data_IF_492057769968
#
_entry.id   IF_492057769968
#
_cell.length_a   1.000
_cell.length_b   1.000
_cell.length_c   1.000
_cell.angle_alpha   90.00
_cell.angle_beta   90.00
_cell.angle_gamma   90.00
#
_symmetry.space_group_name_H-M   'P 1'
#
loop_
_entity.id
_entity.type
_entity.pdbx_description
1 polymer ?
#
# COMPACT_ATOMS: atom_id res chain seq x y z
N UNK A 1 -40.45 -45.36 68.21
CA UNK A 1 -39.25 -44.99 68.47
C UNK A 1 -39.07 -44.73 66.86
N UNK A 2 -39.03 -43.31 66.86
CA UNK A 2 -38.83 -42.65 65.70
C UNK A 2 -37.10 -41.87 65.46
N UNK A 3 -36.44 -42.76 64.54
CA UNK A 3 -35.26 -42.18 64.00
C UNK A 3 -35.29 -40.98 63.09
N UNK A 4 -34.45 -39.76 63.76
CA UNK A 4 -34.71 -38.73 62.93
C UNK A 4 -34.28 -38.81 61.84
N UNK A 5 -34.74 -38.91 60.47
CA UNK A 5 -33.68 -38.81 59.62
C UNK A 5 -33.43 -37.98 59.00
N UNK A 6 -31.94 -38.38 58.87
CA UNK A 6 -30.87 -37.12 58.35
C UNK A 6 -31.39 -37.03 57.37
N UNK A 7 -31.95 -35.83 56.79
CA UNK A 7 -32.26 -35.01 55.37
C UNK A 7 -30.79 -35.43 54.48
N UNK A 8 -30.86 -35.83 53.58
CA UNK A 8 -29.27 -35.46 52.62
C UNK A 8 -29.65 -34.79 51.22
N UNK A 9 -29.77 -33.37 51.93
CA UNK A 9 -30.14 -32.13 50.78
C UNK A 9 -29.13 -31.38 50.75
N UNK A 10 -28.04 -31.84 51.08
CA UNK A 10 -26.80 -31.32 50.43
C UNK A 10 -26.26 -31.55 48.92
N UNK A 11 -27.39 -31.05 48.48
CA UNK A 11 -27.19 -30.90 47.35
C UNK A 11 -26.15 -29.91 46.79
N UNK A 12 -25.70 -30.62 45.79
CA UNK A 12 -25.58 -30.74 44.55
C UNK A 12 -24.21 -29.04 44.55
N UNK A 13 -24.28 -28.16 45.27
CA UNK A 13 -23.20 -26.76 45.27
C UNK A 13 -22.15 -27.21 46.04
N UNK A 14 -21.97 -28.52 47.24
CA UNK A 14 -20.98 -28.65 47.55
C UNK A 14 -20.10 -29.46 47.04
N UNK A 15 -20.13 -29.98 45.86
CA UNK A 15 -18.84 -30.21 45.10
C UNK A 15 -18.53 -29.34 43.88
N UNK A 16 -18.72 -28.22 44.48
CA UNK A 16 -18.11 -27.14 43.41
C UNK A 16 -16.41 -26.99 43.96
N UNK A 17 -15.59 -27.77 43.28
CA UNK A 17 -13.98 -27.72 43.35
C UNK A 17 -13.82 -26.65 42.88
N UNK A 18 -13.13 -25.67 43.31
CA UNK A 18 -12.38 -24.39 42.73
C UNK A 18 -11.28 -24.67 41.97
N UNK A 19 -11.36 -25.78 41.34
CA UNK A 19 -10.08 -26.00 40.82
C UNK A 19 -10.08 -27.18 39.44
N UNK A 20 -10.88 -27.35 38.98
CA UNK A 20 -11.24 -28.11 37.52
C UNK A 20 -11.87 -26.79 36.49
N UNK A 21 -12.22 -25.75 36.90
CA UNK A 21 -12.24 -24.70 35.83
C UNK A 21 -10.79 -24.26 35.70
N UNK A 22 -9.79 -24.74 34.54
CA UNK A 22 -8.73 -23.99 34.38
C UNK A 22 -9.01 -23.08 33.26
N UNK A 23 -8.63 -21.94 34.02
CA UNK A 23 -8.84 -20.00 33.27
C UNK A 23 -8.39 -20.81 31.97
N UNK A 24 -9.07 -20.31 30.94
CA UNK A 24 -8.39 -20.05 29.34
C UNK A 24 -7.74 -19.31 28.99
N UNK A 25 -6.66 -19.55 29.65
CA UNK A 25 -5.47 -18.73 29.63
C UNK A 25 -5.63 -17.54 28.15
N UNK A 26 -5.46 -16.72 28.17
CA UNK A 26 -5.73 -15.83 27.17
C UNK A 26 -4.94 -15.83 26.61
N UNK A 27 -3.52 -16.57 26.17
CA UNK A 27 -2.77 -16.88 25.81
C UNK A 27 -3.37 -18.16 24.98
N UNK A 28 -4.47 -19.15 24.66
CA UNK A 28 -5.03 -19.74 23.53
C UNK A 28 -5.87 -19.16 22.98
N UNK A 29 -6.57 -18.23 22.98
CA UNK A 29 -7.38 -16.95 22.04
C UNK A 29 -6.25 -16.88 20.72
N UNK A 30 -5.20 -16.23 21.59
CA UNK A 30 -3.83 -16.11 20.03
C UNK A 30 -2.95 -17.31 19.47
N UNK A 31 -3.33 -18.35 19.45
CA UNK A 31 -2.86 -19.39 18.77
C UNK A 31 -4.02 -20.04 17.75
N UNK A 32 -4.78 -19.07 17.29
CA UNK A 32 -5.40 -19.17 16.16
C UNK A 32 -3.93 -19.24 15.25
N UNK A 33 -3.39 -19.89 14.19
CA UNK A 33 -2.84 -19.98 13.19
C UNK A 33 -3.65 -19.83 12.15
N UNK A 34 -3.50 -18.30 12.10
CA UNK A 34 -3.69 -17.44 10.65
C UNK A 34 -3.21 -17.97 9.71
N UNK A 35 -2.33 -18.40 9.23
CA UNK A 35 -1.43 -18.92 8.66
C UNK A 35 -2.08 -19.73 7.49
N UNK A 36 -3.04 -20.83 8.29
CA UNK A 36 -3.44 -21.66 8.35
C UNK A 36 -4.90 -21.68 6.84
N UNK A 37 -4.71 -20.19 7.33
CA UNK A 37 -6.17 -19.69 5.89
C UNK A 37 -5.03 -18.70 4.86
N UNK A 38 -4.14 -19.08 4.54
CA UNK A 38 -3.10 -17.72 3.75
C UNK A 38 -3.04 -18.68 2.72
N UNK A 39 -3.99 -19.73 2.48
CA UNK A 39 -3.80 -20.60 1.06
C UNK A 39 -3.84 -19.95 0.02
N UNK A 40 -4.43 -18.95 0.00
CA UNK A 40 -4.25 -17.83 -1.23
C UNK A 40 -3.12 -16.42 -1.16
N UNK A 41 -2.25 -17.10 -1.16
CA UNK A 41 -1.12 -16.03 -1.22
C UNK A 41 -0.58 -15.69 -2.30
N UNK A 42 -1.73 -14.91 -2.84
CA UNK A 42 -1.18 -14.37 -4.10
C UNK A 42 0.01 -13.95 -4.45
N UNK A 43 0.89 -14.32 -6.07
CA UNK A 43 1.95 -14.10 -5.83
C UNK A 43 2.46 -12.40 -5.85
N UNK A 44 3.67 -12.44 -5.29
CA UNK A 44 3.85 -10.60 -5.78
C UNK A 44 3.46 -10.12 -7.35
N UNK A 45 3.71 -11.19 -8.23
CA UNK A 45 3.36 -11.30 -9.73
C UNK A 45 2.07 -10.79 -10.11
N UNK A 46 1.10 -12.04 -9.37
CA UNK A 46 -0.26 -12.01 -9.93
C UNK A 46 -0.90 -10.88 -9.29
N UNK A 47 -0.16 -10.01 -7.99
CA UNK A 47 -1.09 -8.41 -7.82
C UNK A 47 -0.70 -7.23 -8.23
N UNK A 48 0.54 -7.46 -9.23
CA UNK A 48 1.31 -6.58 -10.23
C UNK A 48 0.62 -6.42 -11.11
N UNK A 49 -0.40 -4.72 -11.71
CA UNK A 49 -0.77 -4.57 -12.77
C UNK A 49 -0.01 -5.38 -14.01
N UNK A 50 -0.13 -6.04 -14.75
CA UNK A 50 0.42 -6.63 -15.68
C UNK A 50 0.33 -5.47 -16.86
N UNK A 51 1.26 -4.44 -17.63
CA UNK A 51 1.14 -4.29 -18.67
C UNK A 51 1.45 -5.07 -19.91
N UNK A 52 0.47 -4.60 -20.87
CA UNK A 52 1.06 -5.80 -21.73
C UNK A 52 1.66 -5.08 -23.42
N UNK A 53 2.12 -3.84 -22.98
CA UNK A 53 3.16 -3.37 -23.77
C UNK A 53 4.62 -3.88 -23.23
N UNK A 54 5.79 -3.79 -23.87
CA UNK A 54 6.81 -4.74 -23.68
C UNK A 54 7.88 -3.24 -22.90
N UNK A 55 9.34 -4.16 -22.20
CA UNK A 55 9.93 -3.04 -21.64
C UNK A 55 10.15 -1.84 -22.88
N UNK A 56 10.84 -1.86 -23.96
CA UNK A 56 11.16 -1.22 -25.05
C UNK A 56 10.56 0.00 -25.07
N UNK A 57 8.96 -0.60 -25.55
CA UNK A 57 7.75 0.46 -25.74
C UNK A 57 7.70 1.30 -24.99
N UNK A 58 7.95 0.93 -23.53
CA UNK A 58 7.43 1.63 -22.58
C UNK A 58 8.66 2.81 -22.30
N UNK A 59 9.84 2.20 -22.62
CA UNK A 59 10.74 2.99 -22.39
C UNK A 59 11.08 4.08 -23.29
N UNK A 60 10.14 3.60 -24.67
CA UNK A 60 10.61 4.95 -25.82
C UNK A 60 9.82 5.92 -24.95
N UNK A 61 8.16 5.14 -25.41
CA UNK A 61 7.37 6.28 -24.97
C UNK A 61 7.68 7.68 -23.62
N UNK A 62 8.28 6.41 -22.29
CA UNK A 62 9.31 7.70 -21.27
C UNK A 62 10.15 8.66 -21.44
N UNK A 63 10.81 8.07 -22.74
CA UNK A 63 12.06 8.95 -23.39
C UNK A 63 10.73 10.30 -24.47
N UNK A 64 10.10 9.85 -24.89
CA UNK A 64 9.01 10.60 -25.53
C UNK A 64 8.29 12.19 -24.78
N UNK A 65 7.97 11.54 -23.51
CA UNK A 65 7.45 12.41 -22.73
C UNK A 65 8.81 13.00 -22.22
N UNK A 66 9.65 12.84 -21.97
CA UNK A 66 10.49 13.66 -21.38
C UNK A 66 11.11 14.87 -22.03
N UNK A 67 10.87 14.49 -23.38
CA UNK A 67 11.31 15.63 -24.61
C UNK A 67 9.90 16.96 -24.11
N UNK A 68 8.44 16.43 -24.15
CA UNK A 68 7.67 17.18 -23.58
C UNK A 68 7.75 17.91 -22.72
N UNK A 69 7.78 17.37 -21.30
CA UNK A 69 8.25 17.59 -20.50
C UNK A 69 9.23 18.79 -19.98
N UNK A 70 10.37 18.61 -20.61
CA UNK A 70 11.21 19.53 -20.79
C UNK A 70 10.81 21.00 -21.84
N UNK A 71 10.34 20.82 -22.64
CA UNK A 71 9.38 22.00 -23.34
C UNK A 71 8.69 22.38 -22.79
N UNK A 72 7.31 22.36 -21.84
CA UNK A 72 6.71 22.64 -20.38
C UNK A 72 7.15 23.16 -19.70
N UNK A 73 8.53 22.64 -18.88
CA UNK A 73 8.89 23.06 -17.67
C UNK A 73 9.77 24.62 -18.56
N UNK A 74 10.40 24.75 -19.48
CA UNK A 74 11.03 25.95 -19.95
C UNK A 74 9.72 26.89 -20.36
N UNK A 75 8.70 26.07 -20.43
CA UNK A 75 7.19 27.64 -20.44
C UNK A 75 7.06 27.88 -19.51
N UNK A 76 7.02 27.07 -18.01
CA UNK A 76 6.85 27.42 -16.82
C UNK A 76 5.58 26.53 -16.74
N UNK A 77 4.97 25.85 -17.68
CA UNK A 77 3.54 24.95 -17.46
C UNK A 77 4.13 23.54 -16.36
N UNK A 78 4.54 23.95 -15.07
CA UNK A 78 4.35 22.53 -14.77
C UNK A 78 2.95 21.88 -14.44
N UNK A 79 1.74 22.42 -14.24
CA UNK A 79 0.61 21.28 -14.33
C UNK A 79 0.54 21.04 -15.53
N UNK A 80 0.70 20.96 -16.95
CA UNK A 80 0.95 20.46 -18.11
C UNK A 80 2.18 19.30 -18.05
N UNK A 81 3.51 19.67 -17.56
CA UNK A 81 4.09 19.17 -17.39
C UNK A 81 4.03 17.43 -16.86
N UNK A 82 3.49 17.70 -15.63
CA UNK A 82 2.87 16.69 -14.30
C UNK A 82 1.60 16.09 -15.18
N UNK A 83 0.73 16.21 -16.28
CA UNK A 83 -0.09 15.86 -16.72
C UNK A 83 0.47 14.67 -17.82
N UNK A 84 1.36 15.27 -18.40
CA UNK A 84 2.31 14.24 -19.28
C UNK A 84 2.65 13.14 -18.96
N UNK A 85 3.49 13.45 -17.65
CA UNK A 85 4.12 12.27 -16.82
C UNK A 85 2.83 11.07 -16.12
N UNK A 86 2.19 11.98 -15.72
CA UNK A 86 1.12 11.07 -15.02
C UNK A 86 0.12 10.31 -15.34
N UNK A 87 -0.69 10.69 -16.95
CA UNK A 87 -1.67 10.63 -17.61
C UNK A 87 -1.48 8.97 -18.13
N UNK A 88 0.09 8.32 -18.22
CA UNK A 88 -0.10 6.63 -18.31
C UNK A 88 1.19 6.28 -18.07
N UNK A 89 1.21 5.78 -16.73
CA UNK A 89 2.29 5.54 -15.57
C UNK A 89 2.66 4.40 -15.80
N UNK A 90 4.05 4.07 -16.31
CA UNK A 90 4.38 2.21 -16.28
C UNK A 90 4.00 1.05 -15.29
N UNK A 91 3.58 0.29 -15.59
CA UNK A 91 3.19 -0.28 -14.76
C UNK A 91 3.76 -1.65 -15.33
N UNK A 92 3.34 -2.73 -14.22
CA UNK A 92 4.24 -3.56 -14.14
C UNK A 92 6.33 -4.06 -13.88
N UNK A 93 6.31 -5.26 -13.63
CA UNK A 93 7.44 -5.83 -12.77
C UNK A 93 8.72 -5.74 -14.27
N UNK A 94 8.46 -6.12 -15.14
CA UNK A 94 9.20 -5.65 -16.46
C UNK A 94 10.04 -3.96 -16.91
N UNK A 95 8.86 -3.00 -16.31
CA UNK A 95 8.61 -1.97 -16.44
C UNK A 95 10.36 -1.28 -16.38
N UNK A 96 10.96 -1.68 -15.15
CA UNK A 96 12.01 -1.30 -14.27
C UNK A 96 12.63 0.45 -14.90
N UNK A 97 12.87 0.34 -15.88
CA UNK A 97 13.69 1.23 -16.63
C UNK A 97 12.74 2.23 -17.05
N UNK A 98 11.64 2.12 -17.78
CA UNK A 98 10.77 3.12 -17.88
C UNK A 98 9.87 3.79 -16.65
N UNK A 99 10.10 3.14 -15.28
CA UNK A 99 9.72 3.38 -14.03
C UNK A 99 10.48 4.43 -13.25
N UNK A 100 11.88 4.03 -13.50
CA UNK A 100 13.34 4.92 -13.26
C UNK A 100 13.04 6.23 -13.94
N UNK A 101 13.06 6.30 -15.14
CA UNK A 101 12.86 7.28 -15.95
C UNK A 101 11.87 8.46 -15.48
N UNK A 102 10.67 7.47 -15.40
CA UNK A 102 9.27 8.56 -15.34
C UNK A 102 9.43 9.31 -14.07
N UNK A 103 10.14 7.79 -12.68
CA UNK A 103 10.84 8.80 -11.26
C UNK A 103 11.11 9.96 -11.21
N UNK A 104 12.15 10.14 -12.21
CA UNK A 104 13.42 10.99 -11.95
C UNK A 104 12.61 12.52 -12.98
N UNK A 105 11.65 12.25 -14.25
CA UNK A 105 11.07 13.29 -14.46
C UNK A 105 10.19 13.95 -13.71
N UNK A 106 9.40 13.06 -12.60
CA UNK A 106 8.56 13.32 -11.79
C UNK A 106 9.29 14.54 -10.78
N UNK A 107 10.58 13.39 -10.24
CA UNK A 107 11.60 14.74 -9.29
C UNK A 107 12.21 15.67 -9.90
N UNK A 108 12.44 16.18 -11.27
CA UNK A 108 12.70 17.69 -11.81
C UNK A 108 11.81 17.93 -11.79
N UNK A 109 10.07 17.91 -11.90
CA UNK A 109 9.19 19.03 -12.36
C UNK A 109 9.49 19.38 -10.39
N UNK A 110 9.11 18.72 -9.77
CA UNK A 110 9.02 18.79 -8.40
C UNK A 110 10.06 19.83 -7.61
N UNK A 111 11.15 19.54 -8.11
CA UNK A 111 12.43 20.24 -7.80
C UNK A 111 12.53 21.49 -8.59
N UNK A 112 11.91 21.82 -9.16
CA UNK A 112 11.79 22.79 -10.33
C UNK A 112 10.87 23.83 -9.95
N UNK A 113 9.83 22.96 -9.50
CA UNK A 113 8.40 23.55 -9.01
C UNK A 113 8.54 24.76 -7.89
N UNK A 114 8.46 26.44 -8.25
CA UNK A 114 8.28 27.25 -6.80
C UNK A 114 6.84 27.15 -5.72
N UNK A 115 7.46 27.49 -4.58
CA UNK A 115 6.48 26.91 -3.36
C UNK A 115 4.52 27.65 -3.55
N UNK A 116 4.97 28.47 -4.69
CA UNK A 116 3.73 29.23 -5.03
C UNK A 116 2.89 28.38 -5.75
N UNK A 117 3.31 27.74 -6.86
CA UNK A 117 2.87 26.98 -8.03
C UNK A 117 2.60 25.46 -7.86
N UNK A 118 2.84 25.36 -6.35
CA UNK A 118 2.70 23.97 -5.98
C UNK A 118 1.29 23.42 -5.68
N UNK A 119 0.46 24.14 -4.94
CA UNK A 119 -1.05 24.38 -5.06
C UNK A 119 -2.23 24.74 -6.41
N UNK A 120 -1.92 24.81 -7.26
CA UNK A 120 -2.16 25.26 -8.08
C UNK A 120 -2.30 24.29 -9.19
N UNK A 121 -1.05 23.83 -8.89
CA UNK A 121 -0.59 23.00 -10.19
C UNK A 121 -1.16 21.39 -9.58
N UNK A 122 -1.45 21.03 -7.91
CA UNK A 122 -1.92 19.66 -7.38
C UNK A 122 -3.25 19.88 -8.18
N UNK A 123 -3.77 21.03 -7.55
CA UNK A 123 -5.50 21.36 -7.98
C UNK A 123 -5.86 21.19 -9.25
N UNK A 124 -4.77 21.84 -10.91
CA UNK A 124 -5.49 21.30 -12.05
C UNK A 124 -5.12 19.75 -11.65
N UNK A 125 -4.42 19.17 -11.23
CA UNK A 125 -4.50 17.11 -11.37
C UNK A 125 -6.12 16.41 -11.11
N UNK A 126 -6.03 16.04 -11.92
CA UNK A 126 -6.73 14.66 -11.54
C UNK A 126 -7.12 13.32 -10.43
N UNK A 127 -8.09 13.35 -9.78
CA UNK A 127 -7.82 11.91 -8.89
C UNK A 127 -7.00 11.13 -8.71
N UNK A 128 -6.94 10.76 -10.10
CA UNK A 128 -6.16 9.17 -10.28
C UNK A 128 -4.58 9.79 -10.45
N UNK A 129 -4.47 11.21 -11.09
CA UNK A 129 -3.25 11.72 -11.50
C UNK A 129 -2.59 12.28 -10.04
N UNK A 130 -3.15 12.67 -9.06
CA UNK A 130 -2.59 12.75 -7.64
C UNK A 130 -2.28 11.73 -6.73
N UNK A 131 -3.26 10.42 -7.12
CA UNK A 131 -2.40 9.24 -6.52
C UNK A 131 -1.42 8.87 -7.06
N UNK A 132 -1.25 8.69 -8.40
CA UNK A 132 -0.41 8.19 -9.23
C UNK A 132 0.76 9.46 -8.84
N UNK A 133 1.48 10.48 -8.50
CA UNK A 133 2.03 11.56 -7.74
C UNK A 133 2.61 10.63 -6.81
N UNK A 134 1.59 11.13 -5.79
CA UNK A 134 1.74 10.53 -4.32
C UNK A 134 2.42 8.84 -4.37
N UNK A 135 2.44 7.92 -5.13
CA UNK A 135 3.38 7.11 -5.25
C UNK A 135 4.19 6.96 -6.10
N UNK A 136 4.77 8.26 -6.63
CA UNK A 136 6.39 8.31 -7.00
C UNK A 136 6.61 9.17 -5.72
N UNK A 137 6.19 10.31 -4.85
CA UNK A 137 6.75 11.19 -4.46
C UNK A 137 7.72 10.06 -3.32
N UNK A 138 6.23 9.10 -2.68
CA UNK A 138 7.06 8.06 -1.76
C UNK A 138 8.17 7.02 -2.28
N UNK A 139 8.26 6.88 -3.19
CA UNK A 139 9.27 6.24 -4.47
C UNK A 139 10.52 7.02 -4.03
N UNK A 140 10.55 8.56 -4.63
CA UNK A 140 11.30 9.40 -4.18
C UNK A 140 11.99 9.51 -2.98
N UNK A 141 10.99 9.37 -2.06
CA UNK A 141 11.75 9.43 -0.63
C UNK A 141 12.52 8.20 -0.25
N UNK A 142 11.96 6.99 -0.33
CA UNK A 142 13.14 5.73 -0.43
C UNK A 142 14.35 5.88 -0.74
N UNK A 143 14.36 6.62 -2.32
CA UNK A 143 15.60 6.62 -2.34
C UNK A 143 16.72 7.45 -1.85
N UNK A 144 15.68 8.85 -1.68
CA UNK A 144 17.06 9.64 -0.74
C UNK A 144 17.19 9.12 0.71
N UNK A 145 16.72 8.07 1.21
CA UNK A 145 17.14 7.63 2.31
C UNK A 145 18.14 6.24 2.01
N UNK A 146 18.54 5.46 0.97
CA UNK A 146 19.16 4.49 0.73
C UNK A 146 20.31 5.39 0.00
N UNK A 147 20.80 6.69 -0.14
CA UNK A 147 22.03 7.22 -0.98
C UNK A 147 22.19 8.09 0.47
#
# INVERSE_FOLDING_TARGET
MLVPRALPHVIGWATWTPGTVRPATMSEFRHLNVDQYDEEAFSAEELAPQDPRSDEELSQVAHAKQSDVRARLSSGDMAGALHVVLADPPTGQHAVHARETTLSMVLDILNSTRTVDIMPAGKALDASERDTLMKYRYRGMERGRSA
#
